data_IF_221391212531
#
_entry.id   IF_221391212531
#
_cell.length_a   1.000
_cell.length_b   1.000
_cell.length_c   1.000
_cell.angle_alpha   90.00
_cell.angle_beta   90.00
_cell.angle_gamma   90.00
#
_symmetry.space_group_name_H-M   'P 1'
#
loop_
_entity.id
_entity.type
_entity.pdbx_description
1 polymer ?
#
# COMPACT_ATOMS: atom_id res chain seq x y z
N UNK A 1 -86.09 -31.57 3.89
CA UNK A 1 -85.65 -31.80 2.62
C UNK A 1 -84.50 -30.84 2.56
N UNK A 2 -83.34 -31.26 2.11
CA UNK A 2 -81.87 -30.96 2.14
C UNK A 2 -81.53 -30.34 0.52
N UNK A 3 -81.55 -29.11 0.27
CA UNK A 3 -81.97 -29.18 -1.61
C UNK A 3 -79.96 -29.27 -1.61
N UNK A 4 -79.73 -30.26 -2.73
CA UNK A 4 -78.11 -30.58 -2.76
C UNK A 4 -78.01 -29.18 -3.74
N UNK A 5 -76.64 -28.61 -3.27
CA UNK A 5 -76.14 -27.34 -4.52
C UNK A 5 -75.24 -28.66 -5.62
N UNK A 6 -75.21 -27.84 -6.97
CA UNK A 6 -74.53 -28.78 -7.63
C UNK A 6 -73.24 -28.16 -7.49
N UNK A 7 -72.23 -29.04 -7.73
CA UNK A 7 -70.67 -28.80 -7.59
C UNK A 7 -69.77 -28.15 -8.59
N UNK A 8 -69.42 -26.94 -8.15
CA UNK A 8 -69.01 -26.24 -9.26
C UNK A 8 -67.78 -26.90 -9.64
N UNK A 9 -67.03 -26.75 -11.02
CA UNK A 9 -65.82 -27.56 -11.09
C UNK A 9 -64.57 -26.65 -10.65
N UNK A 10 -63.79 -27.33 -10.47
CA UNK A 10 -62.29 -26.31 -10.16
C UNK A 10 -61.99 -25.66 -11.66
N UNK A 11 -61.75 -24.24 -10.75
CA UNK A 11 -61.23 -23.08 -11.79
C UNK A 11 -59.84 -23.58 -11.88
N UNK A 12 -59.59 -23.80 -13.40
CA UNK A 12 -58.17 -23.81 -14.23
C UNK A 12 -57.18 -22.95 -13.27
N UNK A 13 -56.35 -23.49 -12.50
CA UNK A 13 -55.11 -22.61 -11.90
C UNK A 13 -54.38 -21.86 -13.31
N UNK A 14 -54.25 -20.09 -12.77
CA UNK A 14 -53.70 -19.74 -14.04
C UNK A 14 -51.93 -20.01 -13.46
N UNK A 15 -51.41 -21.33 -14.42
CA UNK A 15 -50.19 -21.63 -14.47
C UNK A 15 -49.66 -20.52 -16.18
N UNK A 16 -49.10 -19.49 -15.54
CA UNK A 16 -48.90 -18.54 -15.96
C UNK A 16 -47.68 -18.91 -16.75
N UNK A 17 -47.26 -20.15 -17.81
CA UNK A 17 -46.71 -20.27 -18.69
C UNK A 17 -45.96 -19.28 -19.72
N UNK A 18 -45.23 -18.58 -19.54
CA UNK A 18 -44.20 -17.80 -20.41
C UNK A 18 -44.29 -18.17 -21.16
N UNK A 19 -44.40 -17.84 -22.53
CA UNK A 19 -43.75 -17.98 -24.07
C UNK A 19 -42.80 -18.17 -23.81
N UNK A 20 -41.95 -19.24 -24.89
CA UNK A 20 -40.70 -19.52 -25.17
C UNK A 20 -40.08 -18.09 -25.76
N UNK A 21 -40.49 -17.19 -26.19
CA UNK A 21 -39.66 -15.37 -26.78
C UNK A 21 -39.75 -14.94 -25.60
N UNK A 22 -40.54 -14.67 -24.44
CA UNK A 22 -40.41 -13.90 -23.02
C UNK A 22 -39.17 -14.73 -22.30
N UNK A 23 -39.40 -16.18 -22.08
CA UNK A 23 -37.93 -17.04 -21.34
C UNK A 23 -36.65 -16.23 -22.45
N UNK A 24 -36.67 -16.56 -23.25
CA UNK A 24 -35.42 -16.12 -24.58
C UNK A 24 -35.13 -14.33 -24.29
N UNK A 25 -36.28 -13.62 -23.97
CA UNK A 25 -36.00 -12.18 -23.83
C UNK A 25 -35.25 -12.00 -22.32
N UNK A 26 -35.79 -12.74 -21.49
CA UNK A 26 -35.34 -12.77 -19.90
C UNK A 26 -33.73 -13.01 -19.73
N UNK A 27 -33.36 -14.60 -20.85
CA UNK A 27 -32.10 -14.62 -20.99
C UNK A 27 -31.27 -13.64 -21.12
N UNK A 28 -31.48 -13.44 -22.25
CA UNK A 28 -30.64 -11.98 -23.18
C UNK A 28 -30.47 -10.55 -21.98
N UNK A 29 -31.39 -10.18 -21.30
CA UNK A 29 -31.58 -9.45 -20.74
C UNK A 29 -30.70 -9.71 -19.22
N UNK A 30 -30.67 -11.25 -18.65
CA UNK A 30 -29.68 -11.31 -17.66
C UNK A 30 -28.39 -11.59 -17.97
N UNK A 31 -28.14 -11.82 -19.12
CA UNK A 31 -26.88 -11.84 -19.50
C UNK A 31 -26.31 -10.71 -19.69
N UNK A 32 -26.83 -10.04 -20.17
CA UNK A 32 -26.23 -8.22 -20.62
C UNK A 32 -26.36 -7.83 -19.34
N UNK A 33 -26.97 -7.72 -18.35
CA UNK A 33 -26.67 -7.59 -16.69
C UNK A 33 -25.74 -7.73 -16.13
N UNK A 34 -25.43 -9.20 -16.54
CA UNK A 34 -24.33 -9.97 -15.99
C UNK A 34 -23.17 -9.40 -16.51
N UNK A 35 -22.94 -9.05 -17.88
CA UNK A 35 -21.33 -8.32 -18.50
C UNK A 35 -21.34 -7.33 -17.83
N UNK A 36 -22.47 -6.30 -18.08
CA UNK A 36 -22.09 -5.03 -17.47
C UNK A 36 -21.37 -5.15 -15.96
N UNK A 37 -22.07 -5.94 -15.21
CA UNK A 37 -21.70 -6.26 -13.92
C UNK A 37 -20.40 -6.67 -13.80
N UNK A 38 -19.68 -7.26 -14.44
CA UNK A 38 -18.01 -8.09 -14.93
C UNK A 38 -17.49 -6.61 -15.30
N UNK A 39 -17.88 -5.82 -16.67
CA UNK A 39 -17.41 -4.79 -17.07
C UNK A 39 -16.62 -3.51 -15.94
N UNK A 40 -17.87 -3.38 -15.37
CA UNK A 40 -17.35 -2.32 -13.57
C UNK A 40 -16.98 -2.69 -13.26
N UNK A 41 -16.48 -4.26 -12.91
CA UNK A 41 -15.93 -5.12 -11.77
C UNK A 41 -14.32 -4.57 -12.56
N UNK A 42 -13.75 -5.14 -13.76
CA UNK A 42 -13.21 -5.09 -14.32
C UNK A 42 -12.12 -3.64 -14.17
N UNK A 43 -13.44 -2.42 -14.46
CA UNK A 43 -12.55 -1.03 -14.74
C UNK A 43 -12.33 -0.39 -13.13
N UNK A 44 -13.06 -1.23 -12.06
CA UNK A 44 -12.78 -1.13 -10.93
C UNK A 44 -11.57 -1.76 -10.64
N UNK A 45 -11.28 -2.68 -10.90
CA UNK A 45 -9.61 -3.21 -10.61
C UNK A 45 -8.09 -1.87 -11.49
N UNK A 46 -9.00 -2.22 -12.89
CA UNK A 46 -7.88 -1.12 -13.63
C UNK A 46 -7.81 0.23 -12.77
N UNK A 47 -8.67 0.60 -12.41
CA UNK A 47 -8.64 2.20 -11.95
C UNK A 47 -7.82 1.83 -10.21
N UNK A 48 -8.18 0.99 -9.38
CA UNK A 48 -7.42 0.82 -8.61
C UNK A 48 -5.82 0.29 -8.97
N UNK A 49 -5.58 -0.74 -9.96
CA UNK A 49 -4.23 -0.56 -10.36
C UNK A 49 -3.06 0.88 -10.56
N UNK A 50 -4.14 1.71 -11.22
CA UNK A 50 -3.78 2.56 -11.86
C UNK A 50 -3.33 3.82 -10.82
N UNK A 51 -4.26 3.78 -9.91
CA UNK A 51 -3.82 4.41 -8.49
C UNK A 51 -2.58 4.24 -7.73
N UNK A 52 -2.16 2.86 -7.82
CA UNK A 52 -1.14 1.85 -6.87
C UNK A 52 0.25 2.80 -7.66
N UNK A 53 -0.05 2.23 -9.66
CA UNK A 53 1.31 3.26 -10.64
C UNK A 53 1.32 4.56 -9.87
N UNK A 54 0.20 5.52 -9.91
CA UNK A 54 0.33 7.00 -9.97
C UNK A 54 0.93 7.08 -8.36
N UNK A 55 0.56 6.59 -7.61
CA UNK A 55 1.54 6.66 -5.97
C UNK A 55 2.50 6.35 -6.25
N UNK A 56 3.28 5.00 -6.39
CA UNK A 56 4.22 4.65 -6.95
C UNK A 56 4.97 5.83 -7.50
N UNK A 57 4.45 6.51 -8.56
CA UNK A 57 5.18 7.42 -9.63
C UNK A 57 5.45 8.46 -8.73
N UNK A 58 4.37 8.83 -8.17
CA UNK A 58 4.83 10.11 -7.05
C UNK A 58 5.49 10.29 -6.14
N UNK A 59 5.58 9.11 -5.26
CA UNK A 59 6.94 9.16 -4.77
C UNK A 59 8.06 8.90 -5.23
N UNK A 60 7.91 7.91 -6.24
CA UNK A 60 9.55 8.31 -7.21
C UNK A 60 10.00 9.60 -7.71
N UNK A 61 8.99 10.30 -8.15
CA UNK A 61 9.55 11.85 -8.40
C UNK A 61 9.45 12.42 -6.96
N UNK A 62 9.16 12.43 -6.60
CA UNK A 62 9.14 13.15 -4.75
C UNK A 62 10.69 12.39 -4.36
N UNK A 63 11.22 11.32 -4.39
CA UNK A 63 12.52 10.88 -3.93
C UNK A 63 13.56 11.47 -5.05
N UNK A 64 13.27 11.62 -6.44
CA UNK A 64 13.99 12.00 -7.66
C UNK A 64 14.38 13.60 -7.25
N UNK A 65 13.28 14.09 -6.94
CA UNK A 65 13.57 15.90 -6.58
C UNK A 65 14.05 16.01 -5.52
N UNK A 66 13.75 14.94 -4.56
CA UNK A 66 14.96 15.08 -3.24
C UNK A 66 16.45 14.51 -3.36
N UNK A 67 16.68 13.80 -4.77
CA UNK A 67 18.23 14.06 -4.90
C UNK A 67 18.75 15.22 -5.19
N UNK A 68 18.74 16.40 -4.04
CA UNK A 68 19.58 17.09 -3.79
C UNK A 68 20.53 16.11 -3.30
N UNK A 69 21.43 15.49 -3.31
CA UNK A 69 22.62 14.65 -2.74
C UNK A 69 23.26 15.75 -2.13
N UNK A 70 22.64 15.38 -0.41
CA UNK A 70 23.31 16.51 0.55
C UNK A 70 24.74 16.08 0.46
N UNK A 71 25.77 16.80 0.06
CA UNK A 71 26.90 16.80 0.02
C UNK A 71 27.34 16.46 1.46
N UNK A 72 26.75 16.89 2.66
CA UNK A 72 27.01 16.36 3.60
C UNK A 72 26.54 15.22 4.09
N UNK A 73 25.74 14.71 3.61
CA UNK A 73 24.94 13.47 4.12
C UNK A 73 25.78 12.18 4.34
N UNK A 74 25.66 11.10 5.62
CA UNK A 74 27.17 10.43 5.85
C UNK A 74 26.96 9.25 4.95
N UNK A 75 25.72 9.45 3.76
CA UNK A 75 26.32 8.32 2.72
C UNK A 75 27.14 8.89 1.54
N UNK A 76 27.19 9.85 1.43
CA UNK A 76 27.77 10.98 0.25
C UNK A 76 28.73 10.98 0.97
N UNK A 77 29.51 11.24 2.10
CA UNK A 77 30.71 11.42 2.53
C UNK A 77 31.51 10.16 2.63
N UNK A 78 30.81 8.82 2.83
CA UNK A 78 31.74 7.58 2.56
C UNK A 78 31.63 7.49 1.19
N UNK A 79 30.41 7.32 0.45
CA UNK A 79 31.06 7.34 -0.93
C UNK A 79 31.99 7.51 -1.67
N UNK A 80 32.06 9.52 -1.52
CA UNK A 80 32.74 9.76 -1.68
C UNK A 80 34.67 9.57 -1.51
N UNK A 81 34.40 9.33 -0.66
CA UNK A 81 35.83 8.61 0.25
C UNK A 81 36.23 7.33 0.13
N UNK A 82 35.39 6.56 -0.86
CA UNK A 82 35.44 5.24 -1.20
C UNK A 82 36.03 4.93 -2.72
N UNK A 83 35.86 6.14 -3.51
CA UNK A 83 35.80 6.14 -4.95
C UNK A 83 36.87 5.42 -5.42
N UNK A 84 36.78 4.17 -6.07
CA UNK A 84 37.83 3.17 -6.44
C UNK A 84 37.29 1.38 -6.49
N UNK A 85 38.04 0.74 -7.37
CA UNK A 85 37.59 -0.77 -7.49
C UNK A 85 37.96 -1.30 -6.16
N UNK A 86 38.83 -1.01 -5.28
CA UNK A 86 39.37 -1.92 -4.26
C UNK A 86 38.98 -1.12 -2.91
N UNK A 87 37.78 -0.76 -2.76
CA UNK A 87 37.35 -0.27 -1.54
C UNK A 87 36.71 -1.40 -0.62
N UNK A 88 37.13 -1.55 0.67
CA UNK A 88 36.87 -2.92 1.24
C UNK A 88 35.52 -2.35 2.03
N UNK A 89 34.49 -3.37 1.56
CA UNK A 89 32.88 -3.20 2.23
C UNK A 89 32.64 -3.08 3.80
N UNK A 90 33.43 -4.10 3.97
CA UNK A 90 33.80 -3.49 5.37
C UNK A 90 34.15 -2.12 6.48
N UNK A 91 34.59 -1.92 5.82
CA UNK A 91 35.53 -0.13 5.89
C UNK A 91 34.39 0.96 5.72
N UNK A 92 33.87 0.63 4.16
CA UNK A 92 32.41 1.47 3.96
C UNK A 92 31.11 1.91 4.89
N UNK A 93 31.12 -0.12 5.68
CA UNK A 93 29.79 -0.13 6.83
C UNK A 93 30.06 0.68 8.20
N UNK A 94 31.27 0.34 8.36
CA UNK A 94 31.88 1.11 10.10
C UNK A 94 31.91 2.53 9.43
N UNK A 95 32.07 3.23 8.44
CA UNK A 95 32.33 4.53 8.41
C UNK A 95 31.20 4.73 8.02
N UNK A 96 30.03 4.37 7.48
CA UNK A 96 28.79 5.11 7.46
C UNK A 96 28.43 5.15 8.86
N UNK A 97 27.97 3.47 9.65
CA UNK A 97 27.32 3.93 10.98
C UNK A 97 28.69 4.75 11.78
N UNK A 98 29.39 4.89 12.04
CA UNK A 98 30.31 6.30 12.62
C UNK A 98 29.51 7.96 12.35
N UNK A 99 29.64 7.87 10.81
CA UNK A 99 28.90 9.22 10.73
C UNK A 99 27.39 9.30 10.68
N UNK A 100 26.85 8.04 10.38
CA UNK A 100 25.09 8.59 11.23
C UNK A 100 25.05 8.32 12.42
N UNK A 101 25.93 7.90 13.30
CA UNK A 101 26.04 8.04 14.52
C UNK A 101 26.07 9.07 15.36
N UNK A 102 27.26 9.64 14.91
CA UNK A 102 27.98 11.07 15.17
C UNK A 102 26.67 12.12 14.91
N UNK A 103 26.29 12.49 13.94
CA UNK A 103 25.29 13.11 13.22
C UNK A 103 23.63 12.78 14.20
N UNK A 104 23.46 11.31 14.60
CA UNK A 104 22.52 11.01 15.85
C UNK A 104 22.33 11.87 16.76
N UNK A 105 24.00 12.03 17.69
CA UNK A 105 24.43 12.16 19.00
C UNK A 105 24.21 14.13 18.29
N UNK A 106 25.16 14.58 17.58
CA UNK A 106 25.14 15.85 17.43
C UNK A 106 23.47 16.41 17.85
N UNK A 107 22.77 15.99 16.67
CA UNK A 107 21.11 16.59 16.67
C UNK A 107 20.46 15.78 17.91
N UNK A 108 20.47 15.18 18.38
CA UNK A 108 19.77 15.09 19.56
C UNK A 108 20.00 15.93 20.91
N UNK A 109 21.27 16.03 20.68
CA UNK A 109 22.23 17.23 21.89
C UNK A 109 21.53 18.25 21.80
N UNK A 110 21.64 18.81 19.95
CA UNK A 110 21.59 19.86 19.84
C UNK A 110 19.84 20.33 20.54
N UNK A 111 18.87 19.47 20.36
CA UNK A 111 17.15 19.48 20.17
C UNK A 111 17.27 19.51 22.03
N UNK A 112 17.76 19.02 22.81
CA UNK A 112 18.14 19.05 24.30
C UNK A 112 18.51 20.27 24.81
N UNK A 113 17.52 21.27 25.64
CA UNK A 113 17.97 21.93 26.40
C UNK A 113 18.43 21.54 27.77
N UNK A 114 18.16 20.42 28.45
CA UNK A 114 19.24 20.10 30.10
C UNK A 114 20.37 19.54 29.86
N UNK A 115 21.15 19.66 30.79
CA UNK A 115 22.44 19.41 30.77
C UNK A 115 22.50 17.72 31.19
N UNK A 116 21.37 17.59 32.31
CA UNK A 116 20.96 15.93 32.60
C UNK A 116 20.62 15.30 31.18
N UNK A 117 20.12 15.31 30.77
CA UNK A 117 19.47 14.61 29.50
C UNK A 117 20.65 14.77 28.00
N UNK A 118 21.12 15.74 27.91
CA UNK A 118 22.60 15.67 27.10
C UNK A 118 23.57 14.55 27.38
N UNK A 119 23.84 14.43 29.25
CA UNK A 119 24.49 13.16 29.69
C UNK A 119 24.09 12.17 29.28
N UNK A 120 22.64 12.18 29.48
CA UNK A 120 22.01 10.54 29.04
C UNK A 120 22.23 10.18 28.08
N UNK A 121 22.17 11.09 27.26
CA UNK A 121 22.44 10.89 25.76
C UNK A 121 23.89 10.38 25.18
N UNK A 122 24.37 11.39 25.93
CA UNK A 122 26.13 10.62 25.14
C UNK A 122 26.18 9.53 25.72
N UNK A 123 26.03 8.94 27.31
CA UNK A 123 26.36 7.70 28.17
C UNK A 123 24.99 6.95 27.82
N UNK A 124 23.95 7.35 27.33
CA UNK A 124 23.29 5.63 27.61
C UNK A 124 22.04 5.55 26.51
N UNK A 125 21.72 6.56 25.57
CA UNK A 125 20.64 5.97 24.39
C UNK A 125 20.89 5.53 23.03
N UNK A 126 22.59 5.73 22.68
CA UNK A 126 22.73 4.52 21.81
C UNK A 126 23.74 3.03 21.59
N UNK A 127 23.58 3.05 23.00
CA UNK A 127 24.08 1.39 23.00
C UNK A 127 22.68 0.59 22.62
N UNK A 128 21.49 0.56 22.27
CA UNK A 128 20.02 -0.17 21.82
C UNK A 128 19.54 -0.86 20.72
N UNK A 129 19.39 0.19 20.13
CA UNK A 129 18.69 0.71 18.70
C UNK A 129 19.92 0.78 17.50
N UNK A 130 20.73 1.09 18.18
CA UNK A 130 21.42 1.71 16.78
C UNK A 130 22.61 0.60 16.27
N UNK A 131 23.01 0.17 17.64
CA UNK A 131 23.70 -1.41 17.68
C UNK A 131 22.94 -2.62 16.83
N UNK A 132 21.80 -2.94 17.37
CA UNK A 132 20.74 -3.48 17.04
C UNK A 132 20.82 -3.86 15.33
N UNK A 133 20.74 -2.53 14.80
CA UNK A 133 20.62 -2.62 13.17
C UNK A 133 21.54 -2.43 12.32
N UNK A 134 23.31 -2.54 13.31
CA UNK A 134 24.46 -2.91 12.32
C UNK A 134 25.19 -3.68 12.54
N UNK A 135 24.60 -4.21 14.17
CA UNK A 135 25.69 -5.30 13.86
C UNK A 135 24.91 -6.61 12.82
#
# INVERSE_FOLDING_TARGET
>A
MKKKQPLVPPSPSSSSHLTEKKKLGRKRVKREKSRTYRKMQNLEEQLNIQKRINEKLRKRLYRANQKHIDPNSPRTKVKLLFKGPNSAEKAKKMLLFQNVLLEGIKKKYKLNKSEKTKQLITKGVLSNQLLKKYR
#
